data_IF_302808572193
#
_entry.id   IF_302808572193
#
_cell.length_a   1.000
_cell.length_b   1.000
_cell.length_c   1.000
_cell.angle_alpha   90.00
_cell.angle_beta   90.00
_cell.angle_gamma   90.00
#
_symmetry.space_group_name_H-M   'P 1'
#
loop_
_entity.id
_entity.type
_entity.pdbx_description
1 polymer ?
#
# COMPACT_ATOMS: atom_id res chain seq x y z
N UNK A 1 -4.29 -8.20 -13.38
CA UNK A 1 -4.51 -7.28 -12.17
C UNK A 1 -3.10 -8.08 -11.31
N UNK A 2 -2.01 -7.15 -10.61
CA UNK A 2 -1.28 -7.67 -10.34
C UNK A 2 -1.38 -7.45 -8.67
N UNK A 3 -0.62 -8.45 -8.12
CA UNK A 3 -0.49 -8.80 -6.35
C UNK A 3 0.96 -9.02 -5.84
N UNK A 4 1.61 -7.63 -4.92
CA UNK A 4 2.53 -8.46 -4.38
C UNK A 4 2.94 -9.45 -3.78
N UNK A 5 1.58 -9.29 -3.14
CA UNK A 5 1.31 -11.46 -2.12
C UNK A 5 0.09 -11.84 -2.81
N UNK A 6 0.68 -13.16 -3.64
CA UNK A 6 -0.10 -13.87 -4.27
C UNK A 6 -0.32 -15.29 -3.46
N UNK A 7 -0.02 -15.31 -2.90
CA UNK A 7 0.79 -16.71 -1.56
C UNK A 7 -0.65 -16.58 -0.95
N UNK A 8 -1.42 -17.72 -1.58
CA UNK A 8 -3.03 -17.27 0.58
C UNK A 8 -2.45 -18.10 1.30
N UNK A 9 -1.25 -18.54 1.72
CA UNK A 9 -0.55 -18.61 2.45
C UNK A 9 -0.12 -17.80 3.30
N UNK A 10 0.48 -16.51 2.90
CA UNK A 10 1.14 -15.87 3.02
C UNK A 10 0.17 -14.61 4.07
N UNK A 11 0.28 -15.21 5.22
CA UNK A 11 -0.39 -14.11 6.40
C UNK A 11 0.30 -13.00 6.13
N UNK A 12 -0.43 -11.72 5.72
CA UNK A 12 0.21 -10.39 5.32
C UNK A 12 -0.72 -9.74 6.89
N UNK A 13 0.29 -9.47 7.54
CA UNK A 13 -1.01 -8.32 8.55
C UNK A 13 -1.32 -7.06 7.49
N UNK A 14 -2.39 -6.06 8.75
CA UNK A 14 -2.37 -4.94 8.17
C UNK A 14 -1.40 -4.01 8.12
N UNK A 15 -0.49 -4.50 9.94
CA UNK A 15 0.50 -3.51 10.06
C UNK A 15 1.66 -3.60 9.53
N UNK A 16 1.84 -4.90 8.63
CA UNK A 16 2.80 -4.95 7.49
C UNK A 16 2.68 -4.08 6.49
N UNK A 17 1.15 -3.74 6.00
CA UNK A 17 1.15 -3.10 4.74
C UNK A 17 0.97 -1.65 4.87
N UNK A 18 0.72 -1.36 5.88
CA UNK A 18 0.69 0.19 6.53
C UNK A 18 2.28 0.45 6.77
N UNK A 19 3.21 -0.04 7.08
CA UNK A 19 4.83 -0.03 7.38
C UNK A 19 5.23 0.18 5.40
N UNK A 20 4.96 -0.84 4.81
CA UNK A 20 5.48 -0.54 3.52
C UNK A 20 4.78 0.70 3.12
N UNK A 21 3.34 1.36 2.87
CA UNK A 21 2.93 2.31 2.32
C UNK A 21 3.78 3.70 2.86
N UNK A 22 3.91 3.40 4.48
CA UNK A 22 5.08 4.63 4.93
C UNK A 22 6.25 4.38 4.24
N UNK A 23 6.89 3.20 4.01
CA UNK A 23 8.38 3.57 3.21
C UNK A 23 8.10 4.05 1.78
N UNK A 24 6.83 3.39 1.35
CA UNK A 24 6.57 3.69 -0.14
C UNK A 24 6.83 5.75 -0.50
N UNK A 25 5.58 6.52 0.66
CA UNK A 25 5.14 7.33 0.66
C UNK A 25 7.18 8.19 0.93
N UNK A 26 7.99 7.74 1.21
CA UNK A 26 9.06 8.54 1.48
C UNK A 26 10.13 8.66 0.40
N UNK A 27 9.44 7.64 -0.76
CA UNK A 27 10.75 7.26 -1.77
C UNK A 27 9.78 7.88 -3.16
N UNK A 28 8.50 8.24 -3.00
CA UNK A 28 7.87 8.51 -4.01
C UNK A 28 8.07 10.08 -3.64
N UNK A 29 7.20 10.93 -5.05
CA UNK A 29 6.72 12.06 -4.00
C UNK A 29 5.47 12.35 -3.78
N UNK A 30 5.12 13.49 -3.33
CA UNK A 30 4.91 14.08 -2.18
C UNK A 30 3.12 14.04 -2.62
N UNK A 31 2.22 13.41 -1.95
CA UNK A 31 0.59 13.38 -2.20
C UNK A 31 0.37 11.86 -3.68
N UNK A 32 1.20 11.34 -3.72
CA UNK A 32 1.27 9.94 -4.89
C UNK A 32 0.52 8.80 -4.54
N UNK A 33 0.42 8.45 -2.80
CA UNK A 33 -0.19 7.46 -2.26
C UNK A 33 -1.09 8.17 -1.07
N UNK A 34 -2.59 7.87 -1.43
CA UNK A 34 -3.60 8.45 -0.73
C UNK A 34 -4.35 7.09 0.21
N UNK A 35 -4.90 7.59 1.05
CA UNK A 35 -5.86 6.52 2.17
C UNK A 35 -6.98 6.87 2.23
N UNK A 36 -7.57 5.88 1.38
CA UNK A 36 -9.21 5.66 1.27
C UNK A 36 -10.12 5.08 2.25
N UNK A 37 -10.64 5.62 3.36
CA UNK A 37 -11.00 5.28 4.78
C UNK A 37 -11.59 3.88 4.10
N UNK A 38 -11.64 2.80 5.53
CA UNK A 38 -12.12 1.60 5.43
C UNK A 38 -12.27 0.94 4.46
N UNK A 39 -11.12 0.99 2.91
CA UNK A 39 -10.98 0.22 1.92
C UNK A 39 -9.07 0.13 2.09
N UNK A 40 -8.37 0.95 2.23
CA UNK A 40 -7.15 0.57 2.00
C UNK A 40 -6.54 2.31 1.15
N UNK A 41 -5.68 1.97 0.10
CA UNK A 41 -4.54 2.66 -0.35
C UNK A 41 -4.55 3.09 -1.79
N UNK A 42 -4.51 4.17 -2.54
CA UNK A 42 -4.56 4.32 -4.09
C UNK A 42 -3.32 5.23 -4.44
N UNK A 43 -2.60 4.75 -5.69
CA UNK A 43 -1.88 5.58 -6.06
C UNK A 43 -2.53 6.80 -6.82
N UNK A 44 -2.04 7.73 -6.89
CA UNK A 44 -2.31 9.28 -7.57
C UNK A 44 -1.85 9.35 -9.28
N UNK A 45 -2.59 9.06 -9.74
CA UNK A 45 -2.14 9.85 -11.00
C UNK A 45 -1.85 10.99 -11.41
N UNK A 46 -1.02 12.05 -10.71
CA UNK A 46 -0.91 13.30 -10.57
C UNK A 46 0.10 13.61 -12.39
#
# INVERSE_FOLDING_TARGET
>A
MAYCWSDINSEVSFESVKSLVSGLRKKLTKDCISNIYGVGYILNNN
#
